data_IF_491752844579
#
_entry.id   IF_491752844579
#
_cell.length_a   1.000
_cell.length_b   1.000
_cell.length_c   1.000
_cell.angle_alpha   90.00
_cell.angle_beta   90.00
_cell.angle_gamma   90.00
#
_symmetry.space_group_name_H-M   'P 1'
#
loop_
_entity.id
_entity.type
_entity.pdbx_description
1 polymer ?
#
# COMPACT_ATOMS: atom_id res chain seq x y z
N UNK A 1 24.16 1.77 -16.50
CA UNK A 1 24.85 0.64 -16.28
C UNK A 1 23.38 -0.10 -15.91
N UNK A 2 22.43 -0.93 -16.32
CA UNK A 2 21.65 -1.83 -16.16
C UNK A 2 22.10 -2.97 -15.95
N UNK A 3 21.33 -3.41 -14.51
CA UNK A 3 21.63 -4.94 -13.87
C UNK A 3 20.44 -5.20 -14.55
N UNK A 4 21.07 -6.56 -15.05
CA UNK A 4 19.98 -6.84 -15.94
C UNK A 4 19.55 -8.57 -14.78
N UNK A 5 18.32 -7.77 -13.87
CA UNK A 5 17.86 -9.05 -12.94
C UNK A 5 17.38 -10.27 -14.15
N UNK A 6 18.21 -11.55 -13.66
CA UNK A 6 18.06 -12.92 -14.19
C UNK A 6 16.96 -13.59 -13.52
N UNK A 7 15.68 -13.16 -13.80
CA UNK A 7 14.42 -14.05 -13.54
C UNK A 7 14.94 -15.14 -13.62
N UNK A 8 14.73 -15.92 -12.36
CA UNK A 8 14.67 -17.56 -12.39
C UNK A 8 13.40 -17.87 -13.16
N UNK A 9 13.62 -18.44 -14.21
CA UNK A 9 12.42 -19.00 -14.75
C UNK A 9 11.54 -20.10 -13.78
N UNK A 10 10.23 -20.41 -14.22
CA UNK A 10 9.51 -21.22 -13.49
C UNK A 10 10.04 -22.57 -13.36
N UNK A 11 10.49 -22.81 -12.21
CA UNK A 11 11.07 -23.68 -10.75
C UNK A 11 9.54 -24.93 -11.09
N UNK A 12 9.83 -25.60 -11.68
CA UNK A 12 8.69 -26.41 -10.72
C UNK A 12 8.83 -26.69 -9.01
N UNK A 13 7.63 -26.00 -8.17
CA UNK A 13 7.81 -25.95 -6.75
C UNK A 13 8.44 -27.00 -6.39
N UNK A 14 9.59 -27.12 -6.06
CA UNK A 14 10.47 -27.99 -5.14
C UNK A 14 10.01 -27.69 -3.93
N UNK A 15 9.11 -28.35 -3.26
CA UNK A 15 8.51 -28.39 -1.57
C UNK A 15 9.38 -27.70 -0.55
N UNK A 16 10.02 -27.17 -0.41
CA UNK A 16 10.78 -26.00 0.46
C UNK A 16 11.37 -24.58 0.05
N UNK A 17 11.27 -24.63 -1.05
CA UNK A 17 11.94 -23.01 -1.62
C UNK A 17 10.80 -21.92 -1.46
N UNK A 18 11.23 -20.76 -0.85
CA UNK A 18 10.51 -19.91 -0.98
C UNK A 18 10.78 -18.76 -1.68
N UNK A 19 9.64 -18.35 -2.77
CA UNK A 19 9.68 -17.52 -4.14
C UNK A 19 10.08 -16.25 -3.17
N UNK A 20 10.05 -15.18 -4.04
CA UNK A 20 10.22 -13.52 -3.69
C UNK A 20 8.81 -13.39 -2.82
N UNK A 21 7.89 -13.89 -3.38
CA UNK A 21 6.72 -13.41 -2.62
C UNK A 21 6.19 -13.74 -1.57
N UNK A 22 6.43 -15.27 -1.15
CA UNK A 22 6.74 -16.19 -0.33
C UNK A 22 7.56 -15.00 0.96
N UNK A 23 8.50 -14.79 0.12
CA UNK A 23 9.75 -13.63 1.45
C UNK A 23 8.80 -12.82 1.62
N UNK A 24 8.55 -12.20 0.59
CA UNK A 24 7.67 -10.60 0.70
C UNK A 24 6.53 -10.78 2.21
N UNK A 25 6.10 -11.83 1.42
CA UNK A 25 4.83 -11.92 2.59
C UNK A 25 5.17 -11.92 3.86
N UNK A 26 6.40 -13.10 4.28
CA UNK A 26 7.39 -13.19 5.29
C UNK A 26 7.60 -11.60 6.20
N UNK A 27 8.35 -10.89 5.57
CA UNK A 27 8.57 -9.68 5.62
C UNK A 27 7.66 -8.95 6.31
N UNK A 28 6.57 -8.65 5.36
CA UNK A 28 5.51 -7.43 5.48
C UNK A 28 4.31 -7.91 5.29
N UNK A 29 3.98 -9.20 5.37
CA UNK A 29 2.44 -9.54 4.99
C UNK A 29 1.97 -8.98 3.77
N UNK A 30 0.74 -9.15 3.40
CA UNK A 30 0.05 -8.76 2.29
C UNK A 30 0.32 -7.54 1.36
N UNK A 31 0.56 -6.59 2.12
CA UNK A 31 1.63 -5.51 1.53
C UNK A 31 2.41 -5.16 1.27
N UNK A 32 3.43 -6.10 1.64
CA UNK A 32 4.86 -5.99 1.18
C UNK A 32 5.03 -7.10 -0.14
N UNK A 33 3.95 -7.95 -0.31
CA UNK A 33 3.79 -8.86 -1.35
C UNK A 33 3.13 -7.77 -2.69
N UNK A 34 1.88 -6.73 -2.30
CA UNK A 34 1.59 -6.17 -3.01
C UNK A 34 2.68 -4.66 -3.47
N UNK A 35 3.54 -4.48 -2.59
CA UNK A 35 4.81 -3.47 -2.75
C UNK A 35 5.55 -3.72 -3.83
N UNK A 36 6.30 -5.03 -3.56
CA UNK A 36 6.97 -5.54 -3.89
C UNK A 36 6.72 -5.81 -5.91
N UNK A 37 5.14 -6.29 -5.82
CA UNK A 37 4.95 -6.46 -7.03
C UNK A 37 4.74 -5.34 -8.22
N UNK A 38 4.60 -4.38 -7.74
CA UNK A 38 4.10 -3.09 -8.28
C UNK A 38 5.67 -2.95 -8.59
N UNK A 39 6.65 -2.66 -7.34
CA UNK A 39 8.21 -2.58 -8.00
C UNK A 39 8.78 -2.85 -9.16
N UNK A 40 8.34 -4.52 -9.14
CA UNK A 40 9.06 -5.69 -9.67
C UNK A 40 8.12 -5.08 -11.60
N UNK A 41 7.37 -5.19 -11.32
CA UNK A 41 6.51 -4.67 -13.05
C UNK A 41 6.76 -3.23 -13.22
N UNK A 42 6.93 -2.16 -12.46
CA UNK A 42 7.48 -0.98 -12.95
C UNK A 42 8.98 -1.13 -13.41
N UNK A 43 10.12 -1.85 -12.70
CA UNK A 43 11.17 -2.18 -13.17
C UNK A 43 11.39 -2.78 -14.49
N UNK A 44 10.27 -3.35 -14.76
CA UNK A 44 10.37 -4.44 -16.01
C UNK A 44 9.54 -3.66 -17.05
N UNK A 45 8.85 -2.33 -16.93
CA UNK A 45 8.46 -1.44 -17.48
C UNK A 45 6.80 -2.24 -18.07
N UNK A 46 6.13 -2.90 -17.17
CA UNK A 46 5.03 -3.26 -17.07
C UNK A 46 3.96 -2.96 -16.79
N UNK A 47 4.16 -2.05 -15.53
CA UNK A 47 3.74 -0.93 -15.23
C UNK A 47 4.58 0.36 -15.13
N UNK A 48 3.55 1.25 -15.32
CA UNK A 48 3.83 3.06 -15.54
C UNK A 48 2.95 3.67 -13.79
N UNK A 49 3.62 4.05 -12.61
CA UNK A 49 3.08 4.93 -11.87
C UNK A 49 3.02 6.34 -12.49
N UNK A 50 2.32 7.18 -11.85
CA UNK A 50 1.95 8.16 -12.37
C UNK A 50 1.46 9.12 -10.81
N UNK A 51 2.30 9.89 -10.54
CA UNK A 51 1.51 10.28 -9.15
C UNK A 51 0.90 9.43 -8.26
N UNK A 52 -0.23 9.38 -7.94
CA UNK A 52 -1.41 8.45 -7.21
C UNK A 52 -2.28 7.84 -8.09
N UNK A 53 -1.77 7.35 -9.30
CA UNK A 53 -2.29 6.68 -10.54
C UNK A 53 -1.10 5.37 -11.22
N UNK A 54 -1.79 4.35 -11.61
CA UNK A 54 -1.06 3.19 -12.21
C UNK A 54 -1.84 2.98 -13.27
N UNK A 55 -0.85 2.52 -14.56
CA UNK A 55 -1.14 1.31 -15.50
C UNK A 55 -0.70 0.91 -16.09
N UNK A 56 -0.96 -0.54 -16.53
CA UNK A 56 -0.34 -1.63 -17.01
C UNK A 56 0.15 -0.99 -18.20
N UNK A 57 0.97 -1.27 -18.99
CA UNK A 57 1.94 -1.16 -20.32
C UNK A 57 1.69 -2.25 -21.43
N UNK A 58 1.36 -1.94 -22.48
CA UNK A 58 1.34 -3.42 -23.19
C UNK A 58 2.79 -3.66 -22.78
N UNK A 59 2.50 -5.30 -23.19
CA UNK A 59 3.71 -6.23 -23.17
C UNK A 59 5.46 -5.49 -24.36
N UNK A 60 6.34 -4.56 -23.67
CA UNK A 60 7.25 -4.02 -24.13
C UNK A 60 8.51 -5.29 -24.26
N UNK A 61 8.43 -5.83 -25.48
CA UNK A 61 9.84 -6.88 -25.52
C UNK A 61 8.84 -8.32 -25.46
N UNK A 62 9.70 -9.46 -24.36
CA UNK A 62 9.60 -10.39 -23.97
C UNK A 62 9.53 -10.68 -22.15
N UNK A 63 9.30 -9.44 -21.98
CA UNK A 63 8.63 -9.37 -20.45
C UNK A 63 7.47 -9.58 -19.97
N UNK A 64 7.09 -10.53 -19.98
CA UNK A 64 5.60 -10.72 -19.71
C UNK A 64 5.64 -10.98 -18.10
N UNK A 65 4.26 -10.86 -17.00
CA UNK A 65 4.06 -11.34 -15.79
C UNK A 65 4.61 -12.98 -15.61
N UNK A 66 5.09 -13.03 -14.92
CA UNK A 66 5.44 -14.93 -14.61
C UNK A 66 4.97 -15.17 -13.07
N UNK A 67 4.47 -14.80 -12.24
CA UNK A 67 3.94 -14.75 -10.92
C UNK A 67 2.33 -14.14 -10.82
N UNK A 68 1.61 -15.45 -10.56
CA UNK A 68 0.42 -15.05 -10.63
C UNK A 68 -0.29 -14.05 -9.80
N UNK A 69 0.52 -13.29 -8.76
CA UNK A 69 0.10 -11.91 -8.02
C UNK A 69 0.20 -10.49 -9.48
N UNK A 70 1.61 -10.75 -9.96
CA UNK A 70 1.94 -9.90 -11.10
C UNK A 70 0.77 -9.97 -11.86
N UNK A 71 0.28 -11.37 -12.74
CA UNK A 71 -0.44 -11.42 -13.49
C UNK A 71 -1.99 -10.41 -12.89
N UNK A 72 -2.28 -10.83 -11.49
CA UNK A 72 -3.51 -10.20 -11.01
C UNK A 72 -3.06 -8.51 -11.00
N UNK A 73 -1.95 -7.60 -10.53
CA UNK A 73 -2.23 -6.62 -10.97
C UNK A 73 -2.19 -5.85 -12.27
N UNK A 74 -1.73 -6.85 -13.17
CA UNK A 74 -1.98 -6.27 -14.65
C UNK A 74 -3.58 -6.47 -15.02
N UNK A 75 -4.17 -7.18 -14.42
CA UNK A 75 -5.53 -7.63 -14.52
C UNK A 75 -6.59 -6.61 -14.14
N UNK A 76 -6.02 -5.52 -12.97
CA UNK A 76 -6.45 -4.69 -12.04
C UNK A 76 -6.18 -3.58 -12.83
N UNK A 77 -5.55 -3.11 -13.89
CA UNK A 77 -5.13 -2.38 -14.40
C UNK A 77 -4.95 -1.95 -15.81
N UNK A 78 -6.01 -2.31 -16.73
CA UNK A 78 -6.20 -2.72 -17.96
C UNK A 78 -6.22 -0.68 -18.33
N UNK A 79 -6.68 0.15 -17.47
CA UNK A 79 -6.36 1.49 -17.66
C UNK A 79 -5.87 1.98 -16.48
N UNK A 80 -5.64 3.48 -16.60
CA UNK A 80 -4.69 4.23 -15.74
C UNK A 80 -6.21 3.88 -14.46
N UNK A 81 -6.02 3.69 -13.32
CA UNK A 81 -6.59 4.01 -12.04
C UNK A 81 -5.73 3.94 -10.74
N UNK A 82 -6.27 4.44 -9.62
CA UNK A 82 -6.02 4.89 -8.44
C UNK A 82 -5.17 3.81 -7.78
N UNK A 83 -3.61 4.17 -7.68
CA UNK A 83 -2.85 3.50 -7.02
C UNK A 83 -3.74 2.28 -6.16
N UNK A 84 -3.96 3.33 -5.21
CA UNK A 84 -4.23 2.87 -3.48
C UNK A 84 -5.52 1.65 -3.43
N UNK A 85 -6.31 2.05 -5.16
CA UNK A 85 -7.55 1.53 -4.74
C UNK A 85 -7.22 -0.08 -5.43
N UNK A 86 -5.89 -0.17 -6.47
CA UNK A 86 -5.36 -1.23 -6.80
C UNK A 86 -4.50 -2.03 -6.03
N UNK A 87 -3.97 -1.56 -4.63
CA UNK A 87 -3.30 -2.18 -3.93
C UNK A 87 -4.17 -2.75 -2.78
N UNK A 88 -5.85 -1.72 -2.66
CA UNK A 88 -6.27 -2.81 -1.44
C UNK A 88 -7.55 -3.68 -1.93
N UNK A 89 -6.96 -4.04 -3.37
CA UNK A 89 -7.81 -4.81 -4.36
C UNK A 89 -7.17 -6.22 -4.11
N UNK A 90 -5.61 -5.63 -5.02
CA UNK A 90 -4.63 -6.97 -4.94
C UNK A 90 -4.50 -7.64 -3.40
N UNK A 91 -4.62 -6.65 -2.33
CA UNK A 91 -4.12 -7.41 -0.73
C UNK A 91 -5.19 -8.39 -0.61
N UNK A 92 -6.62 -8.08 -1.25
CA UNK A 92 -7.96 -9.08 -0.99
C UNK A 92 -8.13 -9.98 -1.77
N UNK A 93 -6.80 -10.35 -3.13
CA UNK A 93 -7.32 -11.15 -4.16
C UNK A 93 -6.88 -12.55 -3.51
N UNK A 94 -7.15 -13.09 -4.30
CA UNK A 94 -7.14 -14.76 -4.17
C UNK A 94 -5.38 -15.72 -4.21
N UNK A 95 -4.88 -14.40 -5.19
CA UNK A 95 -3.49 -14.85 -5.49
C UNK A 95 -2.54 -14.65 -3.70
N UNK A 96 -2.96 -13.73 -3.56
CA UNK A 96 -2.55 -13.16 -2.03
C UNK A 96 -2.75 -13.56 -1.06
N UNK A 97 -4.28 -14.38 -0.93
CA UNK A 97 -4.35 -15.61 0.16
C UNK A 97 -3.75 -16.69 -0.36
N UNK A 98 -3.88 -17.15 -0.93
CA UNK A 98 -3.09 -18.37 -1.96
C UNK A 98 -1.79 -18.28 -0.97
N UNK A 99 -0.82 -17.15 -1.29
CA UNK A 99 0.51 -17.24 -0.17
C UNK A 99 -0.05 -17.31 0.91
N UNK A 100 -0.70 -16.52 1.37
CA UNK A 100 -1.01 -16.46 2.93
C UNK A 100 -1.05 -18.50 3.41
N UNK A 101 -1.95 -18.82 2.33
CA UNK A 101 -2.74 -20.15 3.16
C UNK A 101 -1.51 -21.23 2.97
N UNK A 102 -0.72 -21.15 1.27
CA UNK A 102 0.57 -21.91 1.79
C UNK A 102 1.82 -21.68 2.47
N UNK A 103 2.25 -20.46 3.38
CA UNK A 103 3.04 -20.34 4.19
C UNK A 103 2.30 -20.99 5.61
N UNK A 104 0.72 -20.59 5.73
CA UNK A 104 0.20 -21.05 7.02
C UNK A 104 0.24 -22.82 6.97
N UNK A 105 0.11 -23.59 6.06
CA UNK A 105 0.40 -24.40 6.12
C UNK A 105 1.32 -25.41 6.07
N UNK A 106 2.61 -24.86 5.68
CA UNK A 106 4.17 -25.10 6.29
C UNK A 106 4.55 -24.41 7.40
N UNK A 107 3.56 -23.51 8.54
CA UNK A 107 3.79 -23.08 9.76
C UNK A 107 4.62 -21.87 9.88
N UNK A 108 5.03 -20.97 8.67
CA UNK A 108 5.38 -20.06 9.03
C UNK A 108 4.94 -18.96 9.12
N UNK A 109 3.53 -19.17 8.94
CA UNK A 109 2.57 -18.03 9.65
C UNK A 109 1.71 -18.48 10.56
N UNK A 110 0.75 -17.54 11.58
CA UNK A 110 -0.58 -18.44 11.89
C UNK A 110 -1.35 -17.37 12.23
N UNK A 111 -2.26 -17.87 12.47
CA UNK A 111 -3.53 -16.69 13.50
C UNK A 111 -4.01 -16.14 12.42
N UNK A 112 -5.37 -15.25 12.33
CA UNK A 112 -6.03 -14.44 11.30
C UNK A 112 -5.25 -13.65 10.92
N UNK A 113 -4.21 -12.93 11.65
CA UNK A 113 -3.18 -11.94 10.50
C UNK A 113 -2.11 -12.04 9.98
N UNK A 114 -2.26 -13.52 9.85
CA UNK A 114 -0.79 -13.85 9.23
C UNK A 114 0.51 -13.76 9.82
N UNK A 115 0.53 -13.34 10.77
CA UNK A 115 1.90 -13.16 11.95
C UNK A 115 3.11 -14.36 11.69
N UNK A 116 4.00 -13.87 11.01
CA UNK A 116 5.11 -14.72 10.61
C UNK A 116 5.93 -15.57 12.43
N UNK A 117 5.78 -17.14 12.75
CA UNK A 117 6.43 -17.69 13.55
C UNK A 117 7.58 -17.42 13.55
N UNK A 118 8.27 -18.58 14.60
CA UNK A 118 9.29 -18.15 14.62
C UNK A 118 10.58 -18.77 14.10
N UNK A 119 9.68 -19.86 13.08
CA UNK A 119 10.19 -20.73 11.90
C UNK A 119 9.95 -19.67 10.92
N UNK A 120 8.48 -19.09 10.56
CA UNK A 120 9.27 -18.03 9.40
C UNK A 120 9.96 -17.14 9.42
N UNK A 121 10.16 -16.53 10.59
CA UNK A 121 11.22 -16.01 10.90
C UNK A 121 12.52 -15.82 10.72
N UNK A 122 13.00 -17.50 11.18
CA UNK A 122 14.47 -18.36 10.48
C UNK A 122 14.36 -18.24 9.39
N UNK A 123 13.25 -18.45 8.38
CA UNK A 123 13.51 -18.68 7.25
C UNK A 123 13.76 -17.15 5.98
N UNK A 124 12.89 -16.21 6.49
CA UNK A 124 12.83 -14.76 6.26
C UNK A 124 14.87 -14.27 6.36
N UNK A 125 15.61 -14.56 7.67
CA UNK A 125 16.65 -14.14 7.94
C UNK A 125 17.50 -15.11 7.37
N UNK A 126 17.57 -16.35 6.90
CA UNK A 126 18.11 -17.02 6.09
C UNK A 126 17.94 -16.59 4.70
N UNK A 127 17.10 -16.02 4.19
CA UNK A 127 16.97 -15.53 2.66
C UNK A 127 17.03 -14.24 2.82
N UNK A 128 17.42 -13.07 3.54
CA UNK A 128 18.24 -12.19 3.75
C UNK A 128 20.28 -12.10 3.75
N UNK A 129 20.23 -13.30 4.13
CA UNK A 129 21.45 -13.60 4.26
C UNK A 129 22.00 -14.53 2.35
N UNK A 130 21.21 -15.19 1.81
CA UNK A 130 20.85 -15.15 0.24
C UNK A 130 21.32 -14.48 -0.50
N UNK A 131 21.98 -14.55 -1.82
CA UNK A 131 22.22 -14.06 -2.90
C UNK A 131 20.95 -14.13 -3.56
N UNK A 132 20.87 -13.47 -4.34
CA UNK A 132 19.45 -13.50 -5.23
C UNK A 132 17.76 -12.75 -5.24
N UNK A 133 17.77 -12.24 -4.21
CA UNK A 133 16.48 -11.42 -3.48
C UNK A 133 16.66 -10.00 -3.91
N UNK A 134 16.11 -9.24 -4.66
CA UNK A 134 16.03 -7.74 -4.60
C UNK A 134 15.52 -7.39 -3.10
N UNK A 135 15.92 -5.92 -2.53
CA UNK A 135 16.37 -5.57 -1.44
C UNK A 135 14.68 -5.12 -0.77
N UNK A 136 13.94 -5.05 -1.82
CA UNK A 136 12.67 -4.15 -1.93
C UNK A 136 11.70 -5.69 -1.49
N UNK A 137 12.28 -7.00 -1.98
CA UNK A 137 11.33 -7.92 -0.84
C UNK A 137 10.98 -7.80 0.48
N UNK A 138 12.31 -7.07 1.03
CA UNK A 138 13.04 -7.19 2.52
C UNK A 138 12.12 -5.76 2.96
N UNK A 139 12.78 -4.72 2.31
CA UNK A 139 12.69 -3.25 2.77
C UNK A 139 11.27 -2.50 2.45
N UNK A 140 10.47 -3.23 1.16
CA UNK A 140 9.74 -2.28 0.14
C UNK A 140 10.67 -1.59 -0.26
N UNK A 141 9.48 -0.33 -0.55
CA UNK A 141 9.49 0.84 -1.09
C UNK A 141 10.74 1.63 -0.49
N UNK A 142 10.81 1.79 0.98
CA UNK A 142 11.81 2.18 1.62
C UNK A 142 13.70 2.22 1.35
N UNK A 143 13.98 1.18 0.61
CA UNK A 143 14.68 1.06 -0.19
C UNK A 143 15.72 1.21 -1.39
N UNK A 144 13.96 1.82 -1.82
CA UNK A 144 14.41 1.98 -3.33
C UNK A 144 15.15 3.74 -3.37
N UNK A 145 15.85 4.22 -3.78
CA UNK A 145 16.36 5.41 -4.64
C UNK A 145 14.80 6.74 -4.07
N UNK A 146 14.81 7.65 -4.01
CA UNK A 146 14.24 8.26 -4.40
C UNK A 146 13.96 8.90 -5.59
N UNK A 147 12.41 8.60 -6.10
CA UNK A 147 12.15 8.64 -7.26
C UNK A 147 10.43 8.42 -7.67
N UNK A 148 10.20 8.25 -9.01
CA UNK A 148 8.26 8.26 -9.01
C UNK A 148 8.00 7.07 -8.56
N UNK A 149 8.95 5.60 -8.89
CA UNK A 149 8.17 4.56 -7.94
C UNK A 149 8.40 4.21 -6.87
N UNK A 150 8.99 4.91 -6.09
CA UNK A 150 9.06 4.76 -4.51
C UNK A 150 8.02 6.11 -4.12
N UNK A 151 7.89 6.90 -4.71
CA UNK A 151 6.89 8.03 -4.34
C UNK A 151 5.43 7.66 -4.78
N UNK A 152 4.96 6.72 -5.64
CA UNK A 152 4.10 6.10 -6.64
C UNK A 152 3.50 4.74 -5.31
N UNK A 153 4.18 4.10 -4.83
CA UNK A 153 3.75 3.20 -4.16
C UNK A 153 3.78 3.38 -2.42
N UNK A 154 4.81 4.78 -2.22
CA UNK A 154 4.58 5.07 -0.69
C UNK A 154 3.20 5.64 -0.81
N UNK A 155 2.58 6.91 -1.38
CA UNK A 155 1.32 7.45 -1.97
C UNK A 155 0.28 6.28 -2.32
N UNK A 156 0.69 5.36 -2.69
CA UNK A 156 -0.59 4.77 -2.88
C UNK A 156 -0.92 3.84 -1.30
N UNK A 157 -0.35 3.62 -0.49
CA UNK A 157 -0.45 3.42 0.83
C UNK A 157 -1.90 3.99 1.94
N UNK A 158 -2.88 3.09 1.53
CA UNK A 158 -3.74 3.56 2.46
C UNK A 158 -3.13 4.46 4.17
N UNK A 159 -3.67 5.46 4.28
CA UNK A 159 -3.28 6.03 5.18
C UNK A 159 -4.71 5.61 6.42
N UNK A 160 -4.02 4.83 7.75
CA UNK A 160 -4.45 4.87 8.70
C UNK A 160 -6.14 5.46 8.68
N UNK A 161 -7.30 5.02 8.68
CA UNK A 161 -8.47 5.60 8.89
C UNK A 161 -8.64 6.54 10.38
N UNK A 162 -7.55 5.88 11.43
CA UNK A 162 -7.45 6.65 12.75
C UNK A 162 -6.63 7.72 12.29
N UNK A 163 -5.67 7.81 11.52
CA UNK A 163 -5.05 9.16 11.31
C UNK A 163 -5.49 10.70 11.45
N UNK A 164 -5.83 10.60 9.83
CA UNK A 164 -6.69 11.37 9.90
C UNK A 164 -8.01 12.37 10.93
N UNK A 165 -8.98 11.16 11.50
CA UNK A 165 -9.60 12.00 12.72
C UNK A 165 -8.77 12.44 13.43
N UNK A 166 -7.27 11.75 13.72
CA UNK A 166 -6.73 12.31 15.29
C UNK A 166 -5.93 13.77 14.58
N UNK A 167 -5.59 13.43 13.68
CA UNK A 167 -5.23 15.16 13.10
C UNK A 167 -6.29 16.35 13.16
N UNK A 168 -7.28 15.92 12.58
CA UNK A 168 -8.78 16.90 12.28
C UNK A 168 -8.91 17.37 14.19
N UNK A 169 -8.72 16.30 15.37
CA UNK A 169 -8.89 16.71 16.72
C UNK A 169 -7.57 17.42 16.93
N UNK A 170 -6.62 17.10 16.58
CA UNK A 170 -5.26 18.24 16.73
C UNK A 170 -5.37 18.85 16.24
N UNK A 171 -5.86 19.59 15.05
CA UNK A 171 -6.04 20.88 14.79
C UNK A 171 -6.83 21.40 15.18
N UNK A 172 -8.14 21.04 15.55
CA UNK A 172 -9.19 21.62 16.64
C UNK A 172 -8.93 21.83 17.99
N UNK A 173 -7.98 21.02 18.19
CA UNK A 173 -7.26 21.48 19.69
C UNK A 173 -6.22 22.72 20.13
N UNK A 174 -5.85 23.01 18.28
CA UNK A 174 -4.48 24.19 18.71
C UNK A 174 -5.43 25.56 18.15
N UNK A 175 -6.39 25.42 17.47
CA UNK A 175 -7.71 26.49 17.25
C UNK A 175 -8.13 26.80 18.55
N UNK A 176 -8.51 26.03 19.37
CA UNK A 176 -9.48 26.34 21.18
C UNK A 176 -8.57 27.21 21.93
N UNK A 177 -6.87 27.00 21.60
CA UNK A 177 -5.79 27.69 22.54
C UNK A 177 -5.76 29.09 22.11
N UNK A 178 -6.24 29.53 20.84
CA UNK A 178 -5.58 30.39 20.21
C UNK A 178 -6.84 31.71 20.53
N UNK A 179 -7.77 31.65 21.21
CA UNK A 179 -8.58 32.42 21.71
C UNK A 179 -9.02 32.59 22.95
N UNK A 180 -7.99 32.27 24.01
CA UNK A 180 -8.35 33.10 25.27
C UNK A 180 -7.44 33.87 25.83
N UNK A 181 -7.39 35.11 25.43
CA UNK A 181 -6.75 36.22 25.35
C UNK A 181 -7.23 37.46 24.84
N UNK A 182 -7.83 38.32 25.46
CA UNK A 182 -7.88 39.61 25.76
C UNK A 182 -9.82 40.47 26.15
N UNK A 183 -9.97 40.33 27.06
CA UNK A 183 -11.40 41.09 28.02
C UNK A 183 -10.59 42.66 27.79
N UNK A 184 -11.55 43.31 27.12
CA UNK A 184 -11.64 44.53 27.95
C UNK A 184 -13.21 45.25 27.58
N UNK A 185 -14.21 45.09 28.65
CA UNK A 185 -15.09 46.84 28.36
C UNK A 185 -15.10 47.59 27.23
N UNK A 186 -16.51 47.57 26.69
CA UNK A 186 -17.02 49.07 27.47
C UNK A 186 -18.25 48.87 26.34
N UNK A 187 -19.44 49.16 27.25
CA UNK A 187 -20.85 49.78 27.42
C UNK A 187 -20.93 50.52 25.96
N UNK A 188 -22.57 50.05 25.45
CA UNK A 188 -23.53 50.81 25.28
C UNK A 188 -24.47 50.19 24.40
N UNK A 189 -25.49 49.69 24.82
CA UNK A 189 -26.72 50.83 24.09
C UNK A 189 -27.32 50.63 22.95
N UNK A 190 -28.77 50.31 22.68
CA UNK A 190 -29.73 49.92 21.72
C UNK A 190 -29.83 48.92 20.51
N UNK A 191 -30.67 48.12 21.02
CA UNK A 191 -32.18 48.53 20.18
C UNK A 191 -32.42 48.17 18.65
N UNK A 192 -32.79 47.23 18.28
CA UNK A 192 -34.00 47.59 17.55
C UNK A 192 -35.04 45.62 17.00
N UNK A 193 -35.57 45.33 17.49
CA UNK A 193 -36.73 44.17 17.22
C UNK A 193 -36.92 44.03 15.34
N UNK A 194 -36.30 43.06 14.84
CA UNK A 194 -37.68 42.55 13.61
C UNK A 194 -37.96 41.12 13.87
N UNK A 195 -39.18 40.84 14.36
CA UNK A 195 -39.74 39.43 13.64
C UNK A 195 -40.05 39.81 12.29
N UNK A 196 -40.37 38.53 11.77
CA UNK A 196 -41.15 38.19 10.85
C UNK A 196 -40.60 36.93 10.34
N UNK A 197 -41.05 35.74 9.91
CA UNK A 197 -42.82 35.43 9.45
C UNK A 197 -42.88 35.07 8.72
N UNK A 198 -42.95 33.43 8.50
CA UNK A 198 -43.93 32.97 7.71
C UNK A 198 -43.69 32.27 6.05
N UNK A 199 -44.08 31.10 6.33
CA UNK A 199 -44.41 30.71 4.71
C UNK A 199 -44.25 29.01 4.18
N UNK A 200 -45.16 28.39 4.61
CA UNK A 200 -45.66 27.51 4.51
C UNK A 200 -46.14 27.14 2.79
N UNK A 201 -45.50 26.01 2.02
CA UNK A 201 -45.69 25.97 0.62
C UNK A 201 -45.63 24.36 0.05
N UNK A 202 -46.89 23.71 0.62
CA UNK A 202 -46.85 22.52 -0.05
C UNK A 202 -47.38 22.47 -1.78
N UNK A 203 -46.27 21.68 -2.20
CA UNK A 203 -47.03 21.20 -4.09
C UNK A 203 -45.74 20.28 -4.36
#
# INVERSE_FOLDING_TARGET
>A
MGIGFRRSASAMEEPGVLDAYDVAFLAGGAQRVVDSAMIALSDCGLLKLSGSRVRAVGAVGEALPQHPVECALIALCPRNRSAASVLAALQCSPEVQEIARRLAARGLVAGSRHRSTRLGRRQLRSAERGEGLPDYVFGGPAVLPDGLVRRGVVNARPVPSGLGRALIRMGKALDHDSDSGSGSDSDADSGSAFSCGGGSGSH
#
